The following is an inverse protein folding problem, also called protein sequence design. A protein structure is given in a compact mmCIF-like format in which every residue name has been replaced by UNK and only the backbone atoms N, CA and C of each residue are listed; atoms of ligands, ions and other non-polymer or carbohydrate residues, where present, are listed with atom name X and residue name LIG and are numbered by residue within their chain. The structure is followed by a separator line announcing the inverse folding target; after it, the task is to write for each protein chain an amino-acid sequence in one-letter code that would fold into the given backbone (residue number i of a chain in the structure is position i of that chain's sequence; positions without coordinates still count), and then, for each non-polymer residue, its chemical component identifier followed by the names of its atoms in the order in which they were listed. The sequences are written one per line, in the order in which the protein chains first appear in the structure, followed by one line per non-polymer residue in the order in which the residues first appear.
data_IF_487141910167
#
_entry.id   IF_487141910167
#
_cell.length_a   1.000
_cell.length_b   1.000
_cell.length_c   1.000
_cell.angle_alpha   90.00
_cell.angle_beta   90.00
_cell.angle_gamma   90.00
#
_symmetry.space_group_name_H-M   'P 1'
#
loop_
_entity.id
_entity.type
_entity.pdbx_description
1 polymer ?
#
# COMPACT_ATOMS: atom_id res chain seq x y z
N UNK A 1 -25.79 18.05 14.91
CA UNK A 1 -25.61 17.82 13.92
C UNK A 1 -23.56 18.46 13.70
N UNK A 2 -22.88 17.78 14.46
CA UNK A 2 -21.34 17.71 14.69
C UNK A 2 -20.77 17.37 13.91
N UNK A 3 -19.42 17.01 14.21
CA UNK A 3 -18.63 16.65 12.79
C UNK A 3 -18.37 14.63 12.28
N UNK A 4 -19.21 14.38 11.43
CA UNK A 4 -18.92 13.00 10.88
C UNK A 4 -17.78 12.62 10.21
N UNK A 5 -17.46 11.24 11.05
CA UNK A 5 -15.96 11.06 11.06
C UNK A 5 -15.44 10.61 9.39
N UNK A 6 -14.76 11.18 8.91
CA UNK A 6 -14.35 11.07 7.61
C UNK A 6 -14.05 9.42 7.31
N UNK A 7 -14.36 8.74 6.55
CA UNK A 7 -13.39 7.50 6.34
C UNK A 7 -12.22 7.75 5.71
N UNK A 8 -11.14 7.10 5.77
CA UNK A 8 -10.14 7.49 5.88
C UNK A 8 -9.30 6.11 4.49
N UNK A 9 -8.10 6.38 3.97
CA UNK A 9 -8.11 5.00 2.97
C UNK A 9 -7.35 3.74 3.67
N UNK A 10 -7.27 2.82 3.90
CA UNK A 10 -6.63 1.36 3.97
C UNK A 10 -5.60 1.53 3.71
N UNK A 11 -5.15 2.05 2.48
CA UNK A 11 -3.19 1.76 1.45
C UNK A 11 -2.78 3.70 1.70
N UNK A 12 -1.47 3.50 1.86
CA UNK A 12 -1.02 4.85 1.16
C UNK A 12 -0.30 4.46 -0.03
N UNK A 13 -0.57 5.42 -1.02
CA UNK A 13 0.30 5.22 -2.06
C UNK A 13 2.04 5.50 -2.04
N UNK A 14 2.91 4.66 -3.01
CA UNK A 14 4.09 5.53 -2.48
C UNK A 14 4.42 6.50 -3.07
N UNK A 15 5.29 7.29 -2.10
CA UNK A 15 6.15 8.89 -2.38
C UNK A 15 6.67 9.78 -3.77
N UNK A 16 6.68 8.57 -4.36
CA UNK A 16 7.54 9.40 -5.84
C UNK A 16 6.72 8.24 -6.78
N UNK A 17 6.36 8.68 -7.61
CA UNK A 17 5.44 8.08 -8.76
C UNK A 17 6.70 7.21 -9.66
N UNK A 18 7.69 7.65 -9.86
CA UNK A 18 8.78 7.42 -11.30
C UNK A 18 9.66 6.08 -10.36
N UNK A 19 9.60 5.92 -9.80
CA UNK A 19 11.11 4.97 -9.02
C UNK A 19 11.19 3.72 -9.73
N UNK A 20 11.82 3.63 -10.77
CA UNK A 20 12.49 2.23 -11.78
C UNK A 20 12.33 1.03 -10.93
N UNK A 21 13.32 1.27 -9.82
CA UNK A 21 13.70 0.04 -8.58
C UNK A 21 12.24 -0.48 -8.06
N UNK A 22 11.63 0.88 -7.49
CA UNK A 22 9.79 0.49 -6.85
C UNK A 22 9.06 -0.60 -7.55
N UNK A 23 8.71 0.23 -9.24
CA UNK A 23 7.86 -0.67 -10.26
C UNK A 23 8.23 -2.00 -10.39
N UNK A 24 9.98 -2.57 -10.78
CA UNK A 24 10.04 -3.57 -11.11
C UNK A 24 10.11 -4.36 -9.73
N UNK A 25 10.34 -4.06 -8.26
CA UNK A 25 10.15 -5.08 -7.28
C UNK A 25 8.57 -5.37 -7.48
N UNK A 26 7.43 -4.32 -7.47
CA UNK A 26 6.05 -3.94 -7.00
C UNK A 26 5.78 -5.07 -8.04
N UNK A 27 6.02 -5.19 -9.56
CA UNK A 27 5.73 -5.81 -10.24
C UNK A 27 5.89 -7.24 -9.99
N UNK A 28 7.45 -7.42 -9.86
CA UNK A 28 8.03 -8.71 -9.42
C UNK A 28 6.92 -9.86 -8.39
N UNK A 29 6.69 -9.01 -7.09
CA UNK A 29 5.94 -9.34 -6.80
C UNK A 29 4.59 -9.83 -6.74
N UNK A 30 4.08 -8.75 -7.60
CA UNK A 30 2.69 -8.89 -8.13
C UNK A 30 2.44 -10.17 -8.88
N UNK A 31 3.68 -10.96 -9.93
CA UNK A 31 3.50 -11.96 -10.51
C UNK A 31 3.66 -13.14 -9.78
N UNK A 32 4.63 -13.20 -8.81
CA UNK A 32 4.79 -13.89 -7.65
C UNK A 32 4.14 -14.54 -6.78
N UNK A 33 3.11 -13.34 -6.30
CA UNK A 33 1.44 -14.07 -5.76
C UNK A 33 0.46 -13.96 -6.65
N UNK A 34 0.31 -13.75 -8.19
CA UNK A 34 -0.89 -14.06 -8.67
C UNK A 34 -1.69 -12.61 -8.48
N UNK A 35 -1.32 -11.82 -7.52
CA UNK A 35 -1.63 -10.37 -7.22
C UNK A 35 -2.95 -9.44 -8.37
N UNK A 36 -4.00 -9.43 -8.18
CA UNK A 36 -5.00 -8.64 -9.11
C UNK A 36 -4.14 -6.94 -9.80
N UNK A 37 -4.34 -6.21 -8.59
CA UNK A 37 -3.57 -4.80 -8.42
C UNK A 37 -2.85 -4.93 -7.59
N UNK A 38 -1.84 -3.63 -7.84
CA UNK A 38 -1.12 -3.28 -7.08
C UNK A 38 -1.18 -2.19 -5.71
N UNK A 39 -2.76 -2.07 -5.93
CA UNK A 39 -3.47 -1.94 -4.44
C UNK A 39 -3.13 -2.83 -3.13
N UNK A 40 -3.75 -4.18 -3.80
CA UNK A 40 -3.52 -5.21 -2.78
C UNK A 40 -1.98 -5.18 -1.95
N UNK A 41 -1.11 -5.06 -2.94
CA UNK A 41 0.31 -5.14 -2.45
C UNK A 41 0.52 -3.60 -1.66
N UNK A 42 0.11 -2.43 -1.57
CA UNK A 42 0.00 -0.99 -1.15
C UNK A 42 -0.72 -1.33 0.54
N UNK A 43 -1.71 -2.46 0.01
CA UNK A 43 -2.58 -1.99 1.52
C UNK A 43 -1.62 -3.28 2.58
N UNK A 44 -1.20 -4.29 2.14
CA UNK A 44 -0.38 -5.66 2.53
C UNK A 44 1.17 -4.12 3.55
N UNK A 45 1.73 -3.82 2.65
CA UNK A 45 2.97 -2.74 3.04
C UNK A 45 2.34 -1.77 4.25
N UNK A 46 1.06 -0.92 3.99
CA UNK A 46 0.39 -0.28 5.17
C UNK A 46 0.33 -0.78 6.22
N UNK A 47 -0.47 -2.22 5.88
CA UNK A 47 -0.26 -2.59 7.38
C UNK A 47 0.89 -3.51 8.13
N UNK A 48 1.92 -3.57 7.79
CA UNK A 48 2.89 -4.14 7.94
C UNK A 48 3.81 -2.96 8.44
N UNK A 49 3.41 -1.92 7.92
CA UNK A 49 4.34 -0.57 8.83
C UNK A 49 3.65 0.09 9.68
N UNK A 50 1.73 -0.31 9.58
CA UNK A 50 1.14 -0.37 10.99
C UNK A 50 1.90 -0.92 12.13
N UNK A 51 1.85 -2.01 12.02
CA UNK A 51 2.80 -2.97 13.27
C UNK A 51 4.05 -2.83 13.19
N UNK A 52 4.87 -2.58 12.65
CA UNK A 52 6.21 -1.98 13.01
C UNK A 52 5.96 -0.65 13.67
N UNK A 53 5.02 -0.06 13.16
CA UNK A 53 5.00 1.29 14.18
C UNK A 53 4.50 1.06 16.08
N UNK A 54 3.68 -0.05 16.11
CA UNK A 54 2.96 -0.21 17.02
C UNK A 54 3.94 -1.33 18.16
N UNK A 55 5.13 -1.62 17.58
CA UNK A 55 6.31 -2.24 18.32
C UNK A 55 7.11 -1.37 18.50
#
# INVERSE_FOLDING_TARGET
MGDPKRIRRKFDKPKTMWSKDRIETEHALKEKYGLKNLRELWQATTEVSRIRRNV
#
